data_IF_494834555021
#
_entry.id   IF_494834555021
#
_cell.length_a   1.000
_cell.length_b   1.000
_cell.length_c   1.000
_cell.angle_alpha   90.00
_cell.angle_beta   90.00
_cell.angle_gamma   90.00
#
_symmetry.space_group_name_H-M   'P 1'
#
loop_
_entity.id
_entity.type
_entity.pdbx_description
1 polymer ?
#
# COMPACT_ATOMS: atom_id res chain seq x y z
N UNK A 1 -1.47 -4.39 -28.36
CA UNK A 1 -2.18 -5.36 -26.99
C UNK A 1 -2.04 -6.43 -27.43
N UNK A 2 -0.91 -7.30 -28.04
CA UNK A 2 -0.84 -8.83 -28.21
C UNK A 2 -0.85 -9.27 -26.59
N UNK A 3 0.38 -8.90 -26.48
CA UNK A 3 1.08 -9.53 -24.97
C UNK A 3 0.05 -9.84 -23.92
N UNK A 4 -0.94 -8.56 -23.86
CA UNK A 4 -2.34 -9.07 -22.91
C UNK A 4 -3.21 -10.02 -23.50
N UNK A 5 -3.36 -9.63 -24.48
CA UNK A 5 -4.28 -11.40 -24.98
C UNK A 5 -3.68 -12.45 -25.25
N UNK A 6 -2.39 -12.67 -25.07
CA UNK A 6 -2.10 -13.86 -25.29
C UNK A 6 -1.47 -14.37 -23.24
N UNK A 7 -1.39 -13.64 -22.59
CA UNK A 7 -1.56 -13.62 -21.37
C UNK A 7 -3.17 -14.09 -20.72
N UNK A 8 -3.85 -13.23 -21.59
CA UNK A 8 -5.62 -14.08 -20.78
C UNK A 8 -6.06 -15.02 -21.37
N UNK A 9 -5.82 -15.40 -23.20
CA UNK A 9 -6.55 -16.26 -23.93
C UNK A 9 -5.94 -17.39 -23.70
N UNK A 10 -4.62 -17.92 -24.03
CA UNK A 10 -3.58 -18.80 -24.04
C UNK A 10 -4.06 -19.84 -22.90
N UNK A 11 -4.62 -21.04 -22.70
CA UNK A 11 -4.44 -22.04 -21.44
C UNK A 11 -3.33 -22.47 -21.10
N UNK A 12 -2.73 -22.45 -21.73
CA UNK A 12 -1.22 -22.29 -20.82
C UNK A 12 -0.65 -21.83 -20.23
N UNK A 13 -0.34 -19.96 -20.64
CA UNK A 13 0.28 -19.02 -19.91
C UNK A 13 -1.07 -18.50 -19.25
N UNK A 14 -2.30 -18.49 -18.98
CA UNK A 14 -3.59 -17.93 -18.97
C UNK A 14 -3.40 -17.73 -17.21
N UNK A 15 -2.82 -16.48 -16.71
CA UNK A 15 -3.15 -15.73 -15.57
C UNK A 15 -4.73 -15.78 -15.17
N UNK A 16 -5.00 -16.47 -14.31
CA UNK A 16 -6.29 -16.86 -13.35
C UNK A 16 -6.23 -16.05 -12.53
N UNK A 17 -7.06 -14.86 -12.03
CA UNK A 17 -7.20 -14.20 -10.68
C UNK A 17 -8.15 -14.86 -9.71
N UNK A 18 -8.68 -15.85 -9.99
CA UNK A 18 -9.95 -16.68 -9.38
C UNK A 18 -8.97 -16.49 -7.93
N UNK A 19 -7.70 -16.65 -7.56
CA UNK A 19 -7.77 -16.30 -6.12
C UNK A 19 -7.48 -14.82 -5.01
N UNK A 20 -7.46 -13.96 -6.46
CA UNK A 20 -7.30 -12.49 -5.66
C UNK A 20 -7.90 -12.13 -4.78
N UNK A 21 -9.65 -12.48 -4.78
CA UNK A 21 -10.53 -12.79 -3.26
C UNK A 21 -10.72 -13.19 -2.44
N UNK A 22 -10.34 -14.44 -2.61
CA UNK A 22 -10.12 -15.19 -2.13
C UNK A 22 -9.03 -14.91 -0.53
N UNK A 23 -10.10 -14.84 0.80
CA UNK A 23 -8.85 -14.27 1.66
C UNK A 23 -8.25 -15.94 2.48
N UNK A 24 -6.76 -16.47 2.14
CA UNK A 24 -6.57 -17.26 2.22
C UNK A 24 -6.18 -17.24 3.71
N UNK A 25 -7.38 -18.05 4.04
CA UNK A 25 -7.42 -18.79 6.05
C UNK A 25 -6.29 -19.18 6.08
N UNK A 26 -5.72 -18.84 7.10
CA UNK A 26 -4.16 -18.56 7.80
C UNK A 26 -3.15 -17.77 7.24
N UNK A 27 -3.55 -16.49 6.44
CA UNK A 27 -2.22 -15.63 5.29
C UNK A 27 -2.41 -14.45 6.57
N UNK A 28 -2.04 -15.21 7.87
CA UNK A 28 -1.56 -14.26 8.78
C UNK A 28 0.12 -13.39 9.02
N UNK A 29 1.27 -14.27 8.18
CA UNK A 29 2.21 -13.76 7.68
C UNK A 29 1.69 -11.97 7.18
N UNK A 30 1.16 -11.93 5.84
CA UNK A 30 0.90 -11.89 4.84
C UNK A 30 0.32 -9.81 5.82
N UNK A 31 -0.43 -10.36 6.33
CA UNK A 31 -1.36 -9.46 7.78
C UNK A 31 -0.49 -8.88 8.44
N UNK A 32 0.43 -9.80 9.17
CA UNK A 32 1.69 -9.13 9.79
C UNK A 32 2.45 -8.40 9.31
N UNK A 33 3.40 -8.51 7.68
CA UNK A 33 3.91 -7.89 6.55
C UNK A 33 3.34 -6.67 6.77
N UNK A 34 2.12 -6.00 5.81
CA UNK A 34 2.01 -5.38 5.72
C UNK A 34 1.37 -4.39 7.05
N UNK A 35 0.84 -4.92 8.61
CA UNK A 35 0.99 -4.23 9.79
C UNK A 35 2.23 -3.48 10.16
N UNK A 36 3.24 -4.15 10.27
CA UNK A 36 4.56 -3.93 10.35
C UNK A 36 5.21 -3.21 9.27
N UNK A 37 4.69 -3.00 7.81
CA UNK A 37 5.42 -1.82 6.91
C UNK A 37 5.55 -0.82 7.21
N UNK A 38 7.33 -0.53 7.27
CA UNK A 38 7.93 0.38 7.82
C UNK A 38 7.08 1.88 8.11
N UNK A 39 7.14 2.30 6.65
CA UNK A 39 6.22 3.32 6.35
C UNK A 39 4.91 3.83 7.46
N UNK A 40 3.95 2.54 7.53
CA UNK A 40 3.03 2.84 8.42
C UNK A 40 3.48 2.92 9.90
N UNK A 41 4.43 1.90 10.67
CA UNK A 41 5.06 2.56 11.86
C UNK A 41 5.77 4.07 11.70
N UNK A 42 6.28 4.61 10.95
CA UNK A 42 6.63 6.10 10.93
C UNK A 42 5.57 6.89 10.54
N UNK A 43 4.48 6.42 10.23
CA UNK A 43 3.14 7.50 10.36
C UNK A 43 2.63 7.43 11.42
N UNK A 44 2.43 6.32 11.80
CA UNK A 44 1.97 6.08 13.21
C UNK A 44 1.62 7.61 14.33
N UNK A 45 2.71 7.94 14.41
CA UNK A 45 2.74 8.60 15.74
C UNK A 45 3.18 10.52 14.97
N UNK A 46 2.75 10.70 13.70
CA UNK A 46 2.89 11.63 13.18
C UNK A 46 1.35 12.24 12.89
N UNK A 47 1.23 13.65 13.07
CA UNK A 47 -0.08 14.16 13.25
C UNK A 47 -0.66 13.85 11.73
N UNK A 48 -1.26 13.81 11.09
CA UNK A 48 -1.99 14.11 9.58
C UNK A 48 -1.61 15.34 9.20
N UNK A 49 -1.14 15.60 8.27
CA UNK A 49 -0.35 17.03 7.35
C UNK A 49 -0.39 17.00 6.06
N UNK A 50 -0.90 17.67 5.28
CA UNK A 50 -0.55 18.05 3.73
C UNK A 50 0.80 18.25 3.71
N UNK A 51 1.18 19.27 4.32
CA UNK A 51 2.84 19.80 4.03
C UNK A 51 2.94 20.54 5.55
N UNK A 52 4.22 19.21 6.49
CA UNK A 52 4.06 19.85 7.38
C UNK A 52 5.20 21.25 7.87
N UNK A 53 5.63 21.36 6.72
CA UNK A 53 6.64 22.16 6.95
C UNK A 53 5.87 23.94 6.35
N UNK A 54 4.79 23.88 5.97
CA UNK A 54 4.33 25.23 5.87
C UNK A 54 3.30 25.41 6.75
N UNK A 55 2.56 24.50 7.38
CA UNK A 55 1.42 24.46 8.77
C UNK A 55 2.31 24.97 10.24
N UNK A 56 3.76 24.22 10.21
CA UNK A 56 4.70 25.00 10.99
C UNK A 56 5.14 26.13 10.97
N UNK A 57 5.25 26.84 9.91
CA UNK A 57 5.62 28.27 9.61
C UNK A 57 4.23 29.18 9.69
N UNK A 58 3.09 28.52 9.69
CA UNK A 58 2.18 29.49 10.01
C UNK A 58 1.20 29.41 11.54
N UNK A 59 1.47 28.07 11.97
CA UNK A 59 1.08 28.12 13.04
C UNK A 59 2.04 28.19 14.03
N UNK A 60 3.23 28.04 14.23
CA UNK A 60 4.37 27.88 15.48
C UNK A 60 4.55 29.25 15.18
N UNK A 61 4.01 30.04 16.37
CA UNK A 61 4.95 31.81 16.27
C UNK A 61 5.84 31.95 17.01
N UNK A 62 6.81 30.93 17.27
CA UNK A 62 8.20 31.15 18.20
C UNK A 62 9.38 30.35 17.27
N UNK A 63 9.26 30.30 15.45
CA UNK A 63 10.72 29.80 14.81
C UNK A 63 11.62 31.05 14.85
N UNK A 64 12.30 31.26 15.81
CA UNK A 64 13.45 32.03 16.06
C UNK A 64 14.57 30.94 15.30
#
# INVERSE_FOLDING_TARGET
>A
MQLVRNISTNPEVRVKKENRTAGILDNHEEGEKYSQHFVRKFVRGKTPQIMPSLNKFFSDPNLD
#
